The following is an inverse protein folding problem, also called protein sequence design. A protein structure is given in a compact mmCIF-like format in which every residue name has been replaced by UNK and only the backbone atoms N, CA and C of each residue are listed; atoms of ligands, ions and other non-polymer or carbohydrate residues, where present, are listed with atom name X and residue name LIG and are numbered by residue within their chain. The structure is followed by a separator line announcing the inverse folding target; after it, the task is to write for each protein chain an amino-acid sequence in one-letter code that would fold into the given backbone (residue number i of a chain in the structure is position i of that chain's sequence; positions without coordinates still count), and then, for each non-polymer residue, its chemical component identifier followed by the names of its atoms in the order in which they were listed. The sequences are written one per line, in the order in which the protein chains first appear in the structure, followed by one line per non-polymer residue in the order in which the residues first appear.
data_IF_013278288176
#
_entry.id   IF_013278288176
#
_cell.length_a   1.000
_cell.length_b   1.000
_cell.length_c   1.000
_cell.angle_alpha   90.00
_cell.angle_beta   90.00
_cell.angle_gamma   90.00
#
_symmetry.space_group_name_H-M   'P 1'
#
loop_
_entity.id
_entity.type
_entity.pdbx_description
1 polymer ?
#
# COMPACT_ATOMS: atom_id res chain seq x y z
N UNK A 1 -22.72 37.74 -28.61
CA UNK A 1 -21.51 38.32 -29.33
C UNK A 1 -20.28 37.34 -28.74
N UNK A 2 -19.69 36.67 -29.59
CA UNK A 2 -18.63 35.89 -29.52
C UNK A 2 -17.18 36.86 -29.42
N UNK A 3 -16.44 36.46 -28.03
CA UNK A 3 -15.11 37.02 -27.87
C UNK A 3 -14.08 35.91 -29.02
N UNK A 4 -13.45 36.28 -29.92
CA UNK A 4 -12.29 35.73 -30.57
C UNK A 4 -10.90 36.15 -29.12
N UNK A 5 -10.09 35.21 -28.78
CA UNK A 5 -9.12 35.50 -28.13
C UNK A 5 -8.08 35.22 -29.07
N UNK A 6 -7.26 36.21 -29.33
CA UNK A 6 -5.63 36.01 -30.04
C UNK A 6 -4.99 35.09 -29.28
N UNK A 7 -4.53 34.57 -30.17
CA UNK A 7 -2.66 33.87 -29.89
C UNK A 7 -2.16 34.52 -30.15
N UNK A 8 -0.63 34.57 -28.85
CA UNK A 8 0.26 35.31 -29.07
C UNK A 8 1.31 33.77 -28.71
N UNK A 9 2.10 33.49 -29.56
CA UNK A 9 3.13 33.00 -29.67
C UNK A 9 4.62 33.75 -29.57
N UNK A 10 5.44 33.92 -28.62
CA UNK A 10 6.76 34.27 -28.23
C UNK A 10 7.95 33.38 -28.75
N UNK A 11 8.61 33.43 -29.74
CA UNK A 11 9.77 32.98 -30.27
C UNK A 11 10.60 33.45 -29.19
N UNK A 12 11.73 32.59 -28.97
CA UNK A 12 12.75 32.86 -28.41
C UNK A 12 14.24 32.00 -28.82
N UNK A 13 15.16 32.44 -30.11
CA UNK A 13 15.93 31.65 -30.89
C UNK A 13 17.08 31.51 -29.51
N UNK A 14 18.07 30.74 -29.96
CA UNK A 14 18.77 30.01 -29.23
C UNK A 14 20.38 30.07 -29.76
N UNK A 15 21.67 30.70 -28.87
CA UNK A 15 23.09 30.48 -29.05
C UNK A 15 23.87 30.41 -28.23
N UNK A 16 24.74 29.82 -27.29
CA UNK A 16 25.81 29.10 -27.88
C UNK A 16 26.59 28.15 -27.17
N UNK A 17 27.41 27.42 -26.47
CA UNK A 17 28.07 26.43 -26.29
C UNK A 17 29.04 27.30 -25.49
N UNK A 18 29.84 26.64 -24.21
CA UNK A 18 30.72 26.86 -23.85
C UNK A 18 31.28 25.43 -22.76
N UNK A 19 32.03 24.99 -22.88
CA UNK A 19 32.64 23.73 -22.18
C UNK A 19 33.93 24.21 -21.12
N UNK A 20 34.14 23.28 -20.05
CA UNK A 20 34.94 23.51 -19.14
C UNK A 20 34.95 22.55 -18.04
N UNK A 21 35.48 21.34 -18.28
CA UNK A 21 36.25 20.19 -17.54
C UNK A 21 37.23 21.18 -16.01
N UNK A 22 36.77 20.91 -14.80
CA UNK A 22 37.51 20.94 -13.70
C UNK A 22 37.66 20.15 -12.60
N UNK A 23 37.93 19.39 -12.64
CA UNK A 23 38.03 18.24 -11.45
C UNK A 23 38.70 18.95 -10.43
N UNK A 24 38.72 19.32 -8.92
CA UNK A 24 39.54 19.50 -8.13
C UNK A 24 39.16 18.23 -6.71
N UNK A 25 40.23 17.29 -6.25
CA UNK A 25 39.96 16.75 -4.64
C UNK A 25 40.41 17.25 -3.64
N UNK A 26 39.41 17.26 -2.98
CA UNK A 26 39.69 17.45 -1.56
C UNK A 26 39.05 17.05 -0.42
N UNK A 27 40.55 15.84 0.04
CA UNK A 27 39.42 14.69 0.68
C UNK A 27 38.90 14.76 2.52
N UNK A 28 38.11 14.03 2.75
CA UNK A 28 38.32 14.01 4.18
C UNK A 28 38.02 12.27 4.47
N UNK A 29 39.31 11.78 5.34
CA UNK A 29 39.16 10.87 5.68
C UNK A 29 37.94 11.03 7.07
N UNK A 30 37.66 9.58 6.39
CA UNK A 30 36.66 9.67 7.84
C UNK A 30 36.85 8.20 8.34
N UNK A 31 37.83 7.57 9.03
CA UNK A 31 38.49 6.08 9.30
C UNK A 31 37.57 5.79 10.53
N UNK A 32 36.26 5.09 11.18
CA UNK A 32 35.54 4.47 12.28
C UNK A 32 34.22 4.43 11.99
N UNK A 33 34.21 3.30 11.21
CA UNK A 33 32.75 2.92 11.13
C UNK A 33 32.87 1.36 10.16
N UNK A 34 33.82 0.75 10.46
CA UNK A 34 34.01 -0.53 9.90
C UNK A 34 33.74 -1.71 11.01
N UNK A 35 33.54 -1.63 12.13
CA UNK A 35 33.73 -2.28 13.55
C UNK A 35 32.38 -2.91 13.75
N UNK A 36 31.02 -1.84 13.71
CA UNK A 36 30.05 -2.64 14.29
C UNK A 36 29.06 -2.75 12.93
N UNK A 37 29.27 -2.75 11.62
CA UNK A 37 28.65 -3.79 10.53
C UNK A 37 29.03 -4.78 10.59
N UNK A 38 30.33 -5.41 11.10
CA UNK A 38 30.65 -6.97 11.59
C UNK A 38 29.64 -7.65 12.86
N UNK A 39 29.78 -6.87 13.40
CA UNK A 39 29.27 -6.91 14.63
C UNK A 39 27.79 -7.37 14.50
N UNK A 40 26.81 -6.43 14.11
CA UNK A 40 25.35 -6.53 13.75
C UNK A 40 25.44 -7.66 12.63
N UNK A 41 25.79 -8.46 12.07
CA UNK A 41 25.35 -9.08 10.77
C UNK A 41 25.44 -10.72 11.65
N UNK A 42 25.52 -10.90 12.58
CA UNK A 42 25.40 -12.30 13.29
C UNK A 42 24.34 -12.17 14.75
N UNK A 43 24.29 -10.88 15.06
CA UNK A 43 23.26 -10.72 15.49
C UNK A 43 21.79 -10.55 14.97
N UNK A 44 22.06 -9.80 13.76
CA UNK A 44 20.96 -10.20 12.69
C UNK A 44 19.91 -11.46 12.22
N UNK A 45 21.33 -12.12 12.39
CA UNK A 45 21.04 -13.72 11.47
C UNK A 45 20.67 -14.34 12.68
N UNK A 46 20.78 -14.38 13.85
CA UNK A 46 20.37 -14.86 15.33
C UNK A 46 19.08 -14.06 15.58
N UNK A 47 18.81 -12.79 15.19
CA UNK A 47 17.27 -12.57 15.57
C UNK A 47 16.26 -12.92 14.70
N UNK A 48 16.87 -13.57 13.53
CA UNK A 48 15.51 -13.81 12.43
C UNK A 48 15.89 -15.38 12.85
N UNK A 49 16.59 -16.14 13.37
CA UNK A 49 16.34 -17.19 13.98
C UNK A 49 15.68 -17.74 15.35
N UNK A 50 15.68 -16.76 16.01
CA UNK A 50 14.87 -16.61 16.91
C UNK A 50 13.08 -16.44 16.40
N UNK A 51 13.05 -15.81 15.70
CA UNK A 51 11.79 -15.49 15.19
C UNK A 51 11.39 -16.80 13.87
N UNK A 52 11.82 -17.78 14.74
CA UNK A 52 11.25 -19.41 13.35
C UNK A 52 11.01 -19.10 12.39
N UNK A 53 11.37 -19.12 11.17
CA UNK A 53 11.03 -18.86 9.77
C UNK A 53 10.18 -19.59 9.58
N UNK A 54 8.65 -19.96 10.09
CA UNK A 54 7.89 -20.27 9.31
C UNK A 54 7.31 -19.49 7.92
N UNK A 55 7.35 -20.30 7.24
CA UNK A 55 6.76 -19.62 5.66
C UNK A 55 5.47 -18.91 5.93
N UNK A 56 5.13 -17.95 5.37
CA UNK A 56 4.05 -17.65 5.01
C UNK A 56 2.75 -18.74 4.71
N UNK A 57 3.21 -19.83 3.77
CA UNK A 57 2.74 -20.90 3.60
C UNK A 57 1.77 -21.87 4.92
N UNK A 58 3.28 -22.09 5.23
CA UNK A 58 3.01 -22.90 6.77
C UNK A 58 2.62 -22.19 8.14
N UNK A 59 2.49 -21.46 7.72
CA UNK A 59 1.66 -20.28 8.54
C UNK A 59 -0.35 -20.45 8.32
N UNK A 60 -0.47 -19.76 7.07
CA UNK A 60 -1.34 -20.45 6.26
C UNK A 60 -2.23 -21.75 6.75
N UNK A 61 -1.60 -22.75 6.72
CA UNK A 61 -1.58 -24.11 6.50
C UNK A 61 -1.99 -24.82 7.91
N UNK A 62 -1.38 -24.16 9.04
CA UNK A 62 -1.44 -24.37 10.56
C UNK A 62 -3.28 -23.60 10.73
N UNK A 63 -3.17 -22.90 10.34
CA UNK A 63 -4.63 -21.95 10.43
C UNK A 63 -5.61 -22.69 9.69
N UNK A 64 -5.37 -23.36 8.95
CA UNK A 64 -6.45 -23.74 7.89
C UNK A 64 -7.63 -24.91 8.32
N UNK A 65 -8.55 -25.01 7.84
CA UNK A 65 -9.58 -26.21 8.47
C UNK A 65 -9.49 -26.96 8.91
N UNK A 66 -8.17 -27.61 8.24
CA UNK A 66 -7.63 -29.05 8.27
C UNK A 66 -6.75 -29.34 9.77
N UNK A 67 -6.02 -28.34 10.19
CA UNK A 67 -5.52 -28.42 11.44
C UNK A 67 -6.13 -28.37 12.64
N UNK A 68 -7.56 -28.07 12.85
CA UNK A 68 -8.63 -28.67 14.24
C UNK A 68 -9.09 -30.20 14.14
N UNK A 69 -9.02 -30.55 12.83
CA UNK A 69 -9.42 -31.56 12.40
C UNK A 69 -9.40 -33.19 13.48
N UNK A 70 -8.38 -33.07 14.64
CA UNK A 70 -8.09 -34.40 15.29
C UNK A 70 -8.33 -33.75 16.53
N UNK A 71 -9.00 -32.39 16.86
CA UNK A 71 -9.39 -31.77 17.82
C UNK A 71 -10.91 -32.34 18.39
N UNK A 72 -11.77 -32.45 19.62
CA UNK A 72 -12.44 -33.06 20.16
C UNK A 72 -13.82 -31.63 19.92
N UNK A 73 -13.33 -30.28 19.41
CA UNK A 73 -13.83 -29.15 19.25
C UNK A 73 -14.57 -28.88 17.45
N UNK A 74 -13.41 -30.41 16.71
CA UNK A 74 -14.10 -29.70 15.35
C UNK A 74 -15.34 -30.27 14.88
N UNK A 75 -16.27 -30.95 15.00
CA UNK A 75 -17.23 -30.76 15.38
C UNK A 75 -18.10 -29.28 15.19
N UNK A 76 -17.90 -28.84 16.72
CA UNK A 76 -18.27 -26.99 16.99
C UNK A 76 -18.37 -26.05 15.85
N UNK A 77 -17.11 -26.39 15.13
CA UNK A 77 -16.23 -25.91 14.20
C UNK A 77 -16.57 -25.75 13.07
N UNK A 78 -17.36 -27.04 12.62
CA UNK A 78 -18.06 -27.12 11.44
C UNK A 78 -19.66 -26.57 11.34
N UNK A 79 -20.02 -26.70 12.93
CA UNK A 79 -21.19 -26.38 12.52
C UNK A 79 -21.21 -24.79 12.50
N UNK A 80 -20.54 -24.22 12.87
CA UNK A 80 -19.88 -22.48 13.08
C UNK A 80 -19.39 -22.01 11.73
N UNK A 81 -18.96 -22.88 10.40
CA UNK A 81 -18.40 -22.41 9.35
C UNK A 81 -18.63 -21.02 8.80
N UNK A 82 -19.72 -20.45 8.61
CA UNK A 82 -20.53 -19.04 8.62
C UNK A 82 -19.29 -18.28 9.62
N UNK A 83 -18.85 -18.15 10.50
CA UNK A 83 -18.11 -17.68 11.46
C UNK A 83 -16.37 -17.48 10.59
N UNK A 84 -15.61 -18.67 10.24
CA UNK A 84 -14.98 -18.44 9.67
C UNK A 84 -14.74 -18.48 8.01
N UNK A 85 -14.93 -17.58 7.42
CA UNK A 85 -14.80 -17.45 5.85
C UNK A 85 -13.45 -17.71 5.43
N UNK A 86 -13.33 -18.63 4.26
CA UNK A 86 -12.18 -18.74 3.50
C UNK A 86 -11.60 -17.85 3.07
N UNK A 87 -13.10 -16.91 2.06
CA UNK A 87 -13.25 -15.82 1.36
C UNK A 87 -14.00 -14.99 1.78
N UNK A 88 -13.57 -13.57 1.44
CA UNK A 88 -14.15 -12.39 1.70
C UNK A 88 -15.38 -12.28 0.98
N UNK A 89 -16.81 -12.57 1.84
CA UNK A 89 -17.87 -12.47 0.70
C UNK A 89 -17.68 -10.76 0.34
N UNK A 90 -18.45 -11.44 -0.88
CA UNK A 90 -18.70 -10.35 -1.70
C UNK A 90 -19.94 -9.32 -1.23
N UNK A 91 -20.84 -9.88 -0.62
CA UNK A 91 -22.03 -8.74 -0.25
C UNK A 91 -21.77 -8.37 1.16
N UNK A 92 -22.33 -7.41 1.55
CA UNK A 92 -22.04 -6.36 2.74
C UNK A 92 -22.48 -6.74 3.91
N UNK A 93 -22.56 -7.41 4.74
CA UNK A 93 -22.71 -7.24 6.12
C UNK A 93 -24.17 -7.04 6.17
N UNK A 94 -25.11 -7.54 7.02
CA UNK A 94 -26.13 -6.62 6.98
C UNK A 94 -26.17 -5.93 8.35
N UNK A 95 -26.50 -4.37 8.14
CA UNK A 95 -26.02 -3.64 8.77
C UNK A 95 -26.67 -3.67 10.27
N UNK A 96 -26.10 -3.58 11.82
CA UNK A 96 -26.81 -4.39 12.86
C UNK A 96 -26.88 -3.11 13.30
N UNK A 97 -27.23 -2.27 12.70
CA UNK A 97 -27.73 -0.63 13.18
C UNK A 97 -26.25 -0.15 14.30
N UNK A 98 -25.14 -0.54 14.01
CA UNK A 98 -23.93 0.29 14.36
C UNK A 98 -23.34 0.79 13.16
N UNK A 99 -23.14 1.72 13.14
CA UNK A 99 -22.06 2.22 11.99
C UNK A 99 -21.25 3.00 12.65
N UNK A 100 -19.85 3.04 11.78
CA UNK A 100 -18.51 3.23 12.08
C UNK A 100 -18.43 5.13 11.50
N UNK A 101 -18.34 5.86 13.09
CA UNK A 101 -18.09 7.04 12.69
C UNK A 101 -16.28 7.70 12.69
N UNK A 102 -16.12 8.44 12.64
CA UNK A 102 -14.53 9.15 12.30
C UNK A 102 -14.66 10.51 12.74
N UNK A 103 -14.48 10.81 13.97
CA UNK A 103 -14.38 11.83 14.96
C UNK A 103 -13.22 13.02 14.00
N UNK A 104 -13.80 13.84 13.82
CA UNK A 104 -12.61 14.99 13.33
C UNK A 104 -12.37 15.94 14.51
N UNK A 105 -11.28 15.82 14.73
CA UNK A 105 -10.79 17.10 15.49
C UNK A 105 -10.96 18.79 14.75
N UNK A 106 -11.75 19.74 16.05
CA UNK A 106 -12.05 21.01 15.29
C UNK A 106 -10.54 21.25 15.13
N UNK A 107 -10.73 21.85 13.59
CA UNK A 107 -9.44 22.52 12.83
C UNK A 107 -8.58 21.76 12.19
N UNK A 108 -8.83 20.22 11.47
CA UNK A 108 -8.82 19.43 10.58
C UNK A 108 -8.78 20.23 9.50
N UNK A 109 -7.92 19.92 8.66
CA UNK A 109 -7.90 20.32 7.65
C UNK A 109 -8.29 19.05 6.52
N UNK A 110 -8.72 19.36 5.53
CA UNK A 110 -9.23 17.99 4.53
C UNK A 110 -7.74 17.90 3.73
N UNK A 111 -7.36 16.61 3.63
CA UNK A 111 -6.37 16.30 2.83
C UNK A 111 -6.88 15.82 1.16
N UNK A 112 -6.29 16.61 0.37
CA UNK A 112 -6.37 16.33 -0.94
C UNK A 112 -4.86 15.79 -1.18
N UNK A 113 -5.06 15.02 -2.09
CA UNK A 113 -3.28 14.85 -2.85
C UNK A 113 -3.60 14.02 -3.92
N UNK A 114 -3.27 14.31 -4.83
CA UNK A 114 -3.57 13.80 -6.38
C UNK A 114 -2.69 12.34 -6.19
N UNK A 115 -3.65 11.74 -7.53
CA UNK A 115 -3.16 10.21 -7.02
C UNK A 115 -2.01 10.69 -8.41
N UNK A 116 -1.13 9.58 -8.11
CA UNK A 116 0.18 9.65 -9.04
C UNK A 116 0.14 8.68 -9.82
N UNK A 117 0.96 8.56 -10.75
CA UNK A 117 0.99 7.67 -11.90
C UNK A 117 1.09 5.81 -11.59
N UNK A 118 0.28 5.57 -11.65
CA UNK A 118 -0.19 3.88 -11.52
C UNK A 118 0.42 2.72 -12.55
N UNK A 119 1.24 2.03 -12.34
CA UNK A 119 1.95 1.05 -13.14
C UNK A 119 0.77 0.23 -13.77
N UNK A 120 -0.39 -0.31 -12.81
CA UNK A 120 -0.89 -1.25 -13.36
C UNK A 120 -2.41 -0.85 -13.42
N UNK A 121 -2.97 0.16 -14.35
CA UNK A 121 -4.18 0.91 -14.34
C UNK A 121 -5.22 0.02 -14.33
N UNK A 122 -5.14 -1.26 -15.26
CA UNK A 122 -6.10 -1.88 -15.54
C UNK A 122 -6.68 -2.78 -14.67
N UNK A 123 -5.69 -3.59 -13.54
CA UNK A 123 -5.78 -4.45 -12.40
C UNK A 123 -6.59 -3.83 -11.39
N UNK A 124 -5.99 -2.26 -11.67
CA UNK A 124 -6.79 -1.46 -9.92
C UNK A 124 -8.01 -0.87 -10.44
N UNK A 125 -8.48 -0.83 -11.43
CA UNK A 125 -10.02 -0.77 -12.26
C UNK A 125 -10.73 -2.05 -12.08
N UNK A 126 -10.28 -3.08 -12.57
CA UNK A 126 -11.00 -4.72 -12.29
C UNK A 126 -11.20 -4.49 -10.46
N UNK A 127 -10.09 -4.24 -9.92
CA UNK A 127 -10.26 -4.52 -8.66
C UNK A 127 -12.30 -3.44 -8.25
N UNK A 128 -11.40 -2.08 -8.04
CA UNK A 128 -12.76 -1.31 -7.67
C UNK A 128 -14.54 -1.75 -8.75
N UNK A 129 -13.98 -2.10 -9.56
CA UNK A 129 -15.32 -2.66 -10.41
C UNK A 129 -15.92 -3.69 -9.47
N UNK A 130 -15.16 -4.69 -8.95
CA UNK A 130 -15.96 -5.69 -8.27
C UNK A 130 -16.17 -5.37 -7.02
N UNK A 131 -15.55 -4.37 -6.48
CA UNK A 131 -15.89 -3.81 -5.19
C UNK A 131 -17.06 -2.96 -5.42
N UNK A 132 -17.14 -2.33 -6.08
CA UNK A 132 -18.32 -1.29 -6.45
C UNK A 132 -19.80 -2.44 -7.03
N UNK A 133 -19.52 -3.52 -7.64
CA UNK A 133 -20.66 -4.69 -7.82
C UNK A 133 -20.85 -5.05 -6.21
N UNK A 134 -20.09 -5.43 -5.43
CA UNK A 134 -20.57 -6.10 -3.77
C UNK A 134 -20.52 -4.99 -3.25
N UNK A 135 -21.51 -3.73 -3.15
CA UNK A 135 -21.40 -2.70 -2.83
C UNK A 135 -20.41 -2.13 -1.82
N UNK A 136 -19.29 -2.70 -1.63
CA UNK A 136 -17.99 -2.40 -0.51
C UNK A 136 -17.42 -1.18 -0.90
N UNK A 137 -17.75 -0.70 -1.95
CA UNK A 137 -16.86 1.25 -2.51
C UNK A 137 -18.15 1.73 -3.20
N UNK A 138 -18.42 2.77 -3.24
CA UNK A 138 -18.90 3.54 -4.17
C UNK A 138 -18.75 4.86 -4.42
N UNK A 139 -19.22 5.77 -5.53
CA UNK A 139 -18.39 6.67 -5.99
C UNK A 139 -18.93 7.77 -5.10
N UNK A 140 -18.04 8.65 -4.70
CA UNK A 140 -18.08 10.19 -3.75
C UNK A 140 -17.42 11.29 -4.69
N UNK A 141 -17.81 12.24 -4.25
CA UNK A 141 -17.64 13.89 -4.33
C UNK A 141 -16.72 14.21 -3.33
N UNK A 142 -16.23 13.50 -2.29
CA UNK A 142 -15.14 13.88 -1.41
C UNK A 142 -14.45 15.02 -1.50
N UNK A 143 -14.46 15.93 -0.56
CA UNK A 143 -13.68 16.88 -0.32
C UNK A 143 -12.07 16.75 0.37
N UNK A 144 -11.73 15.46 0.96
CA UNK A 144 -10.87 14.27 1.17
C UNK A 144 -10.30 13.07 -0.02
N UNK A 145 -9.61 13.17 -0.33
CA UNK A 145 -8.73 12.27 -1.44
C UNK A 145 -7.27 11.71 -0.70
N UNK A 146 -7.07 10.61 -1.32
CA UNK A 146 -5.82 9.89 -0.45
C UNK A 146 -5.47 8.88 -1.62
N UNK A 147 -4.04 9.08 -2.24
CA UNK A 147 -3.75 8.29 -3.50
C UNK A 147 -3.64 6.79 -2.71
N UNK A 148 -4.14 6.03 -3.91
CA UNK A 148 -4.13 4.33 -3.64
C UNK A 148 -2.39 4.19 -4.47
N UNK A 149 -1.58 2.73 -3.70
CA UNK A 149 -0.34 2.32 -3.47
C UNK A 149 -0.78 1.21 -4.25
N UNK A 150 -0.46 0.38 -5.72
CA UNK A 150 -0.02 -0.74 -6.15
C UNK A 150 1.07 -1.32 -4.92
N UNK A 151 0.96 -2.52 -4.27
CA UNK A 151 1.29 -3.54 -3.84
C UNK A 151 1.69 -4.89 -4.53
N UNK A 152 2.54 -5.57 -4.64
CA UNK A 152 2.41 -7.08 -5.07
C UNK A 152 2.32 -8.17 -3.62
N UNK A 153 1.51 -8.75 -3.70
CA UNK A 153 1.24 -9.89 -2.43
C UNK A 153 2.33 -10.66 -2.86
N UNK A 154 3.52 -10.87 -2.52
CA UNK A 154 4.53 -12.11 -2.15
C UNK A 154 3.68 -13.79 -1.02
#
# INVERSE_FOLDING_TARGET
MSTTVDTQVEQKDPVTEGSGLGASALGAKAIEDEREAEEVKPLITESVDILSAKSKKEHFDEQSWDAPKSSPLYEVLRENKDIRLDDIPSELPQGKGVQHEIDLVSGTKSCVTRQWPLPQVKAIDDFFESRLKAGQVRKLKSPHSVPTFCVKKT
#
